data_IF_434514328570
#
_entry.id   IF_434514328570
#
_cell.length_a   1.000
_cell.length_b   1.000
_cell.length_c   1.000
_cell.angle_alpha   90.00
_cell.angle_beta   90.00
_cell.angle_gamma   90.00
#
_symmetry.space_group_name_H-M   'P 1'
#
loop_
_entity.id
_entity.type
_entity.pdbx_description
1 polymer ?
#
# COMPACT_ATOMS: atom_id res chain seq x y z
N UNK A 1 17.17 -17.84 7.29
CA UNK A 1 16.53 -16.28 7.53
C UNK A 1 17.19 -15.76 8.42
N UNK A 2 17.56 -14.68 8.97
CA UNK A 2 18.04 -13.99 9.70
C UNK A 2 17.36 -12.93 10.45
N UNK A 3 17.73 -12.21 11.58
CA UNK A 3 17.04 -11.12 12.20
C UNK A 3 16.88 -9.88 11.13
N UNK A 4 17.07 -9.71 10.20
CA UNK A 4 17.32 -8.61 9.28
C UNK A 4 15.77 -9.28 8.32
N UNK A 5 16.03 -10.49 8.02
CA UNK A 5 14.76 -10.46 7.05
C UNK A 5 13.28 -10.73 7.92
N UNK A 6 13.39 -11.27 8.96
CA UNK A 6 12.33 -10.55 10.38
C UNK A 6 11.81 -9.06 10.38
N UNK A 7 12.99 -8.51 10.27
CA UNK A 7 12.56 -7.03 10.18
C UNK A 7 12.23 -6.42 9.37
N UNK A 8 12.67 -6.86 8.31
CA UNK A 8 11.90 -6.18 6.59
C UNK A 8 10.56 -6.71 6.33
N UNK A 9 10.20 -8.00 6.78
CA UNK A 9 9.35 -8.51 6.69
C UNK A 9 7.80 -7.62 7.36
N UNK A 10 8.26 -7.50 8.65
CA UNK A 10 7.67 -6.61 9.31
C UNK A 10 7.41 -4.97 9.29
N UNK A 11 8.16 -4.43 9.13
CA UNK A 11 8.38 -3.21 8.57
C UNK A 11 7.32 -3.14 7.18
N UNK A 12 7.90 -3.95 6.51
CA UNK A 12 6.82 -3.91 4.93
C UNK A 12 5.32 -4.29 5.01
N UNK A 13 5.39 -5.68 6.21
CA UNK A 13 3.43 -5.72 6.68
C UNK A 13 3.01 -4.74 7.24
N UNK A 14 4.00 -3.92 8.25
CA UNK A 14 3.56 -2.42 8.90
C UNK A 14 2.73 -1.68 8.22
N UNK A 15 3.62 -1.39 7.07
CA UNK A 15 3.29 -0.08 5.79
C UNK A 15 2.21 -0.56 5.29
N UNK A 16 2.02 -1.87 4.63
CA UNK A 16 1.35 -2.44 3.53
C UNK A 16 -0.46 -1.90 4.27
N UNK A 17 0.07 -2.49 5.66
CA UNK A 17 -1.11 -2.88 6.54
C UNK A 17 -2.44 -1.42 7.03
N UNK A 18 -1.24 -0.39 7.23
CA UNK A 18 -1.57 1.21 7.70
C UNK A 18 -2.32 1.66 5.99
N UNK A 19 -1.33 1.25 4.81
CA UNK A 19 -2.16 1.79 3.78
C UNK A 19 -3.92 1.39 3.08
N UNK A 20 -3.33 0.30 3.85
CA UNK A 20 -4.64 -0.70 3.10
C UNK A 20 -5.83 -0.18 4.20
N UNK A 21 -5.54 -0.41 5.82
CA UNK A 21 -6.55 0.47 6.30
C UNK A 21 -7.30 2.12 6.24
N UNK A 22 -6.25 2.63 6.24
CA UNK A 22 -6.33 4.28 5.42
C UNK A 22 -6.99 4.47 4.55
N UNK A 23 -6.58 3.95 3.21
CA UNK A 23 -7.53 4.37 2.00
C UNK A 23 -8.70 3.63 2.33
N UNK A 24 -9.29 2.24 2.65
CA UNK A 24 -10.42 1.63 3.49
C UNK A 24 -11.27 3.07 4.02
N UNK A 25 -10.98 3.58 4.80
CA UNK A 25 -11.19 4.39 6.14
C UNK A 25 -11.81 5.83 5.74
N UNK A 26 -10.90 6.51 4.32
CA UNK A 26 -11.09 7.63 3.16
C UNK A 26 -11.95 7.41 2.37
N UNK A 27 -12.31 6.05 2.02
CA UNK A 27 -12.94 5.60 0.76
C UNK A 27 -15.05 5.92 1.80
N UNK A 28 -14.83 5.67 3.01
CA UNK A 28 -15.66 5.55 3.98
C UNK A 28 -16.52 6.61 4.29
N UNK A 29 -15.53 7.51 4.20
CA UNK A 29 -15.82 9.55 4.96
C UNK A 29 -16.20 9.99 3.53
N UNK A 30 -16.78 9.30 2.17
CA UNK A 30 -16.32 9.68 1.29
C UNK A 30 -18.35 9.92 0.76
N UNK A 31 -19.27 10.81 0.30
CA UNK A 31 -20.30 10.76 0.25
C UNK A 31 -20.66 9.48 -1.25
N UNK A 32 -21.80 8.62 -0.97
CA UNK A 32 -21.83 7.83 -2.15
C UNK A 32 -21.14 7.68 -3.24
N UNK A 33 -22.05 9.06 -3.90
CA UNK A 33 -21.33 9.45 -5.41
C UNK A 33 -20.41 9.21 -5.47
N UNK A 34 -19.63 10.02 -4.74
CA UNK A 34 -18.00 10.04 -5.33
C UNK A 34 -16.64 8.61 -4.55
N UNK A 35 -17.77 8.05 -4.21
CA UNK A 35 -16.62 6.53 -4.18
C UNK A 35 -16.09 5.50 -5.33
N UNK A 36 -17.02 5.79 -6.36
CA UNK A 36 -16.46 5.03 -7.41
C UNK A 36 -15.37 5.65 -8.23
N UNK A 37 -15.38 6.70 -7.75
CA UNK A 37 -14.32 8.21 -8.65
C UNK A 37 -13.09 7.76 -7.93
N UNK A 38 -13.37 7.58 -6.57
CA UNK A 38 -11.96 7.82 -5.20
C UNK A 38 -11.80 5.88 -5.49
N UNK A 39 -12.17 5.08 -6.01
CA UNK A 39 -11.80 3.41 -5.93
C UNK A 39 -10.98 3.98 -7.14
N UNK A 40 -11.15 3.88 -8.25
CA UNK A 40 -10.62 4.02 -9.47
C UNK A 40 -9.03 4.79 -9.33
N UNK A 41 -9.30 6.27 -8.97
CA UNK A 41 -7.86 6.87 -8.74
C UNK A 41 -7.08 6.16 -7.75
N UNK A 42 -7.60 5.25 -6.68
CA UNK A 42 -6.91 5.03 -6.17
C UNK A 42 -6.42 3.26 -6.32
N UNK A 43 -6.79 2.86 -7.46
CA UNK A 43 -6.42 1.71 -7.87
C UNK A 43 -4.91 1.17 -8.82
N UNK A 44 -4.45 2.29 -9.00
CA UNK A 44 -2.70 2.42 -9.30
C UNK A 44 -1.98 2.14 -7.85
N UNK A 45 -2.29 3.23 -6.66
CA UNK A 45 -1.64 2.21 -5.20
C UNK A 45 -2.17 0.64 -5.15
N UNK A 46 -3.30 0.57 -5.19
CA UNK A 46 -3.75 -1.04 -4.57
C UNK A 46 -3.07 -1.86 -5.26
N UNK A 47 -2.63 -1.64 -6.64
CA UNK A 47 -2.03 -2.40 -7.67
C UNK A 47 -0.46 -2.27 -7.42
N UNK A 48 0.19 -1.28 -6.86
CA UNK A 48 1.18 -1.17 -6.15
C UNK A 48 1.51 -2.14 -4.67
N UNK A 49 0.42 -1.77 -4.17
CA UNK A 49 -0.08 -2.68 -2.73
C UNK A 49 0.08 -3.91 -2.92
N UNK A 50 -0.59 -4.39 -4.27
CA UNK A 50 -0.59 -6.03 -4.06
C UNK A 50 0.86 -6.71 -5.14
N UNK A 51 1.49 -6.03 -5.62
CA UNK A 51 2.53 -5.97 -5.86
C UNK A 51 4.18 -6.27 -4.78
N UNK A 52 3.74 -5.35 -3.57
CA UNK A 52 4.36 -5.71 -2.46
C UNK A 52 4.07 -7.64 -1.95
N UNK A 53 2.86 -7.84 -1.50
CA UNK A 53 2.51 -8.97 -1.45
C UNK A 53 3.11 -10.02 -2.18
N UNK A 54 3.01 -9.59 -3.50
CA UNK A 54 3.32 -10.73 -4.92
C UNK A 54 5.22 -10.53 -4.16
N UNK A 55 5.63 -9.46 -4.02
CA UNK A 55 7.27 -10.12 -3.56
C UNK A 55 7.10 -10.60 -2.37
N UNK A 56 6.62 -10.10 -1.87
CA UNK A 56 6.85 -10.68 -0.35
C UNK A 56 6.57 -12.17 -0.32
N UNK A 57 5.42 -12.56 -1.00
CA UNK A 57 5.16 -13.78 -1.63
C UNK A 57 6.70 -14.77 -2.43
N UNK A 58 7.05 -14.59 -3.36
CA UNK A 58 8.36 -15.00 -3.82
C UNK A 58 9.36 -15.08 -2.80
N UNK A 59 9.68 -13.57 -2.08
CA UNK A 59 10.84 -13.74 -1.26
C UNK A 59 10.59 -15.05 -0.16
N UNK A 60 9.26 -15.63 0.19
CA UNK A 60 9.70 -16.31 1.10
C UNK A 60 9.44 -17.67 0.76
N UNK A 61 9.31 -18.19 -0.68
CA UNK A 61 9.01 -19.09 -1.87
C UNK A 61 10.61 -19.65 -2.40
N UNK A 62 11.08 -18.39 -2.29
CA UNK A 62 12.83 -18.44 -2.77
C UNK A 62 13.70 -18.09 -1.24
N UNK A 63 13.47 -19.26 -0.33
CA UNK A 63 14.68 -18.98 1.09
C UNK A 63 14.71 -17.80 1.54
N UNK A 64 13.91 -16.46 1.12
CA UNK A 64 14.49 -14.82 2.04
C UNK A 64 15.03 -14.44 1.41
N UNK A 65 14.99 -14.90 -0.22
CA UNK A 65 15.89 -13.86 -0.89
C UNK A 65 16.00 -12.52 -0.55
N UNK A 66 16.79 -11.88 0.13
CA UNK A 66 16.77 -10.50 0.72
C UNK A 66 16.93 -9.22 -0.79
N UNK A 67 17.35 -9.53 -2.03
CA UNK A 67 17.39 -8.73 -2.89
C UNK A 67 15.15 -8.25 -3.11
N UNK A 68 14.74 -9.34 -2.84
CA UNK A 68 12.99 -8.88 -2.95
C UNK A 68 12.63 -8.20 -1.66
N UNK A 69 12.79 -8.85 -0.68
CA UNK A 69 12.53 -8.42 0.96
C UNK A 69 12.94 -6.34 0.83
N UNK A 70 14.28 -6.15 -0.04
CA UNK A 70 14.41 -4.61 0.07
C UNK A 70 14.19 -4.35 -0.90
N UNK A 71 13.26 -4.90 -2.46
CA UNK A 71 12.66 -4.29 -3.23
C UNK A 71 11.04 -3.95 -2.50
N UNK A 72 10.61 -4.93 -2.04
CA UNK A 72 9.14 -4.98 -0.94
C UNK A 72 8.76 -3.65 0.01
N UNK A 73 10.31 -3.17 0.84
CA UNK A 73 10.44 -2.12 1.35
C UNK A 73 9.86 -1.05 1.14
N UNK A 74 10.56 -0.37 0.20
CA UNK A 74 10.35 1.09 -0.35
C UNK A 74 9.25 0.72 -0.87
N UNK A 75 8.33 -0.08 -1.52
CA UNK A 75 7.50 0.19 -2.29
C UNK A 75 6.22 0.35 -1.34
N UNK A 76 6.37 -0.38 0.13
CA UNK A 76 5.19 -0.57 0.78
C UNK A 76 5.03 0.65 1.76
N UNK A 77 6.72 1.37 2.16
CA UNK A 77 6.68 2.81 2.45
C UNK A 77 6.54 4.10 1.55
N UNK A 78 6.59 3.57 0.91
CA UNK A 78 5.63 4.58 -0.38
C UNK A 78 4.43 4.67 -0.67
N UNK A 79 4.07 3.23 -0.49
CA UNK A 79 2.27 3.04 -0.36
C UNK A 79 1.70 3.45 0.74
N UNK A 80 2.58 3.38 2.08
CA UNK A 80 1.72 4.05 3.00
C UNK A 80 1.98 5.67 3.01
N UNK A 81 3.28 6.20 2.42
CA UNK A 81 3.37 7.47 2.39
C UNK A 81 2.02 8.33 1.19
N UNK A 82 1.70 7.34 0.00
CA UNK A 82 0.61 7.53 -0.22
C UNK A 82 -0.72 7.87 0.28
N UNK A 83 -0.86 6.83 0.94
CA UNK A 83 -1.99 6.78 1.62
C UNK A 83 -2.38 7.57 2.56
N UNK A 84 -1.25 7.89 3.32
CA UNK A 84 -0.97 8.97 4.04
C UNK A 84 -1.61 10.25 3.85
N UNK A 85 -0.94 10.81 2.58
CA UNK A 85 -1.18 12.01 1.43
C UNK A 85 -2.66 12.34 1.05
N UNK A 86 -3.65 10.61 1.01
CA UNK A 86 -4.45 10.66 0.31
C UNK A 86 -5.88 11.53 1.86
N UNK A 87 -5.31 10.58 2.81
CA UNK A 87 -6.09 10.91 3.94
C UNK A 87 -5.88 12.22 4.55
N UNK A 88 -5.17 13.18 4.26
CA UNK A 88 -5.29 14.39 4.52
C UNK A 88 -5.92 14.82 3.88
N UNK A 89 -6.58 14.63 2.45
CA UNK A 89 -7.74 15.23 2.07
C UNK A 89 -8.75 14.30 0.83
N UNK A 90 -9.00 13.30 0.97
CA UNK A 90 -9.62 12.44 -0.06
C UNK A 90 -10.41 13.30 -1.27
N UNK A 91 -10.51 14.39 -0.66
CA UNK A 91 -11.74 14.83 -2.33
C UNK A 91 -10.46 15.63 -3.45
N UNK A 92 -9.39 15.57 -2.58
CA UNK A 92 -8.56 15.78 -3.81
C UNK A 92 -8.20 15.00 -4.96
N UNK A 93 -8.17 13.49 -4.43
CA UNK A 93 -8.42 12.02 -5.49
C UNK A 93 -9.39 12.52 -6.53
N UNK A 94 -10.62 13.00 -5.69
CA UNK A 94 -11.88 12.67 -6.88
C UNK A 94 -11.63 14.12 -7.67
N UNK A 95 -11.29 15.28 -7.39
CA UNK A 95 -11.08 16.58 -7.54
C UNK A 95 -10.66 16.31 -8.66
N UNK A 96 -9.34 15.65 -8.83
CA UNK A 96 -8.27 15.17 -10.12
C UNK A 96 -8.89 14.34 -11.29
N UNK A 97 -9.78 13.47 -11.19
CA UNK A 97 -10.23 12.40 -11.79
C UNK A 97 -11.46 12.62 -12.47
N UNK A 98 -12.19 13.85 -12.29
CA UNK A 98 -13.15 14.72 -13.05
C UNK A 98 -12.56 15.36 -14.21
#
# INVERSE_FOLDING_TARGET
MSDLHYLLILLTLAAWFYAVVTIRNDASRLHYRDRPLFWRAVTPLLAALAGVIMLLGLALLLEGQAALLWAALPVGALGAAAAWWVDLDPQRVVRRSR
#
